data_IF_998282796987
#
_entry.id   IF_998282796987
#
_cell.length_a   1.000
_cell.length_b   1.000
_cell.length_c   1.000
_cell.angle_alpha   90.00
_cell.angle_beta   90.00
_cell.angle_gamma   90.00
#
_symmetry.space_group_name_H-M   'P 1'
#
loop_
_entity.id
_entity.type
_entity.pdbx_description
1 polymer ?
#
# COMPACT_ATOMS: atom_id res chain seq x y z
N UNK A 1 -30.88 2.50 -12.21
CA UNK A 1 -29.93 3.68 -12.40
C UNK A 1 -28.65 3.46 -11.32
N UNK A 2 -27.32 2.89 -12.47
CA UNK A 2 -26.35 2.71 -12.05
C UNK A 2 -25.13 4.03 -12.31
N UNK A 3 -25.19 4.41 -11.02
CA UNK A 3 -23.85 5.55 -10.66
C UNK A 3 -22.40 4.99 -11.15
N UNK A 4 -22.41 4.93 -11.97
CA UNK A 4 -21.03 4.71 -12.62
C UNK A 4 -20.33 5.52 -12.13
N UNK A 5 -19.42 5.27 -10.86
CA UNK A 5 -18.31 5.23 -10.11
C UNK A 5 -17.32 5.75 -10.81
N UNK A 6 -17.33 7.00 -10.92
CA UNK A 6 -16.38 7.83 -12.44
C UNK A 6 -15.18 8.19 -11.70
N UNK A 7 -14.32 6.53 -11.84
CA UNK A 7 -12.94 6.35 -10.53
C UNK A 7 -12.55 7.90 -11.54
N UNK A 8 -11.71 8.79 -10.84
CA UNK A 8 -10.72 10.03 -11.13
C UNK A 8 -9.27 9.06 -11.46
N UNK A 9 -9.63 9.84 -13.04
CA UNK A 9 -8.84 9.34 -14.10
C UNK A 9 -7.76 9.96 -13.43
N UNK A 10 -6.26 9.42 -13.14
CA UNK A 10 -5.01 10.00 -12.68
C UNK A 10 -4.05 11.16 -13.74
N UNK A 11 -4.26 10.81 -14.95
CA UNK A 11 -4.05 11.92 -15.70
C UNK A 11 -4.49 13.36 -15.85
N UNK A 12 -6.37 13.30 -15.63
CA UNK A 12 -7.24 14.57 -15.55
C UNK A 12 -6.88 14.93 -14.21
N UNK A 13 -6.34 13.97 -13.17
CA UNK A 13 -6.07 14.61 -11.86
C UNK A 13 -4.82 15.56 -12.07
N UNK A 14 -3.93 15.41 -12.19
CA UNK A 14 -2.33 15.71 -12.45
C UNK A 14 -2.75 16.87 -13.27
N UNK A 15 -3.54 17.54 -14.58
CA UNK A 15 -3.32 18.16 -15.26
C UNK A 15 -4.69 19.21 -14.60
N UNK A 16 -5.68 18.84 -13.47
CA UNK A 16 -6.49 19.39 -12.83
C UNK A 16 -5.92 19.97 -11.57
N UNK A 17 -4.84 19.36 -10.69
CA UNK A 17 -4.15 19.76 -9.59
C UNK A 17 -2.70 20.60 -10.09
N UNK A 18 -2.17 20.73 -11.12
CA UNK A 18 -1.19 21.42 -11.06
C UNK A 18 -1.19 22.46 -11.49
N UNK A 19 -1.95 23.45 -11.82
CA UNK A 19 -1.61 24.47 -12.18
C UNK A 19 -2.09 25.50 -10.50
N UNK A 20 -3.26 24.61 -9.68
CA UNK A 20 -3.20 25.10 -8.19
C UNK A 20 -2.15 24.86 -7.37
N UNK A 21 -1.26 23.47 -7.74
CA UNK A 21 -0.05 23.28 -6.78
C UNK A 21 0.83 24.38 -7.26
N UNK A 22 0.90 24.78 -8.49
CA UNK A 22 2.16 25.89 -8.78
C UNK A 22 1.95 27.33 -8.26
N UNK A 23 0.44 27.72 -8.49
CA UNK A 23 0.16 28.87 -7.45
C UNK A 23 0.72 28.89 -6.06
N UNK A 24 0.09 27.96 -5.31
CA UNK A 24 0.40 27.84 -3.90
C UNK A 24 2.06 27.38 -3.50
N UNK A 25 2.68 27.10 -4.40
CA UNK A 25 4.21 27.16 -3.82
C UNK A 25 4.80 28.58 -4.11
N UNK A 26 4.12 29.04 -5.62
CA UNK A 26 4.77 30.56 -5.57
C UNK A 26 3.88 31.38 -4.52
N UNK A 27 3.01 31.30 -4.14
CA UNK A 27 2.51 32.02 -2.61
C UNK A 27 3.48 31.67 -1.78
N UNK A 28 3.87 30.63 -1.51
CA UNK A 28 4.92 29.97 -0.23
C UNK A 28 6.48 31.00 -0.61
N UNK A 29 6.74 31.24 -1.74
CA UNK A 29 7.96 31.67 -2.37
C UNK A 29 7.79 33.41 -1.63
N UNK A 30 6.73 33.81 -2.71
CA UNK A 30 6.42 35.42 -2.29
C UNK A 30 6.42 35.65 -0.69
N UNK A 31 5.66 35.01 -0.20
CA UNK A 31 5.63 34.91 1.73
C UNK A 31 7.10 35.16 1.82
N UNK A 32 7.53 34.37 1.38
CA UNK A 32 9.38 33.76 2.34
C UNK A 32 10.47 34.94 1.74
N UNK A 33 10.17 35.72 0.50
CA UNK A 33 10.97 36.83 0.04
C UNK A 33 10.49 38.26 0.96
N UNK A 34 9.07 38.28 1.55
CA UNK A 34 8.85 39.84 2.45
C UNK A 34 9.77 39.62 3.62
N UNK A 35 10.12 40.89 4.25
CA UNK A 35 10.68 40.61 5.20
C UNK A 35 10.00 41.02 6.62
N UNK A 36 9.07 41.15 6.84
CA UNK A 36 7.74 41.41 7.74
C UNK A 36 7.19 40.17 7.35
N UNK A 37 7.34 39.25 6.98
CA UNK A 37 5.71 38.33 6.94
C UNK A 37 5.32 37.60 8.22
N UNK A 38 4.16 37.60 8.47
CA UNK A 38 3.63 37.29 9.35
C UNK A 38 3.79 35.57 9.24
N UNK A 39 4.05 34.99 10.73
CA UNK A 39 4.60 33.72 10.66
C UNK A 39 3.21 32.87 10.62
N UNK A 40 2.04 33.33 11.09
CA UNK A 40 1.05 32.07 11.10
C UNK A 40 0.35 32.24 9.47
N UNK A 41 0.52 33.57 8.78
CA UNK A 41 -0.04 33.12 7.06
C UNK A 41 1.01 32.18 6.14
N UNK A 42 2.30 32.41 6.61
CA UNK A 42 3.56 31.81 5.95
C UNK A 42 2.91 30.12 6.39
N UNK A 43 2.91 29.87 7.72
CA UNK A 43 2.67 28.29 8.14
C UNK A 43 1.39 28.08 7.29
N UNK A 44 0.41 28.66 7.15
CA UNK A 44 -0.72 28.35 6.82
C UNK A 44 -0.97 27.85 5.03
N UNK A 45 0.34 28.93 4.69
CA UNK A 45 0.69 28.74 3.11
C UNK A 45 1.53 27.84 2.91
N UNK A 46 2.18 27.34 4.04
CA UNK A 46 2.83 25.88 3.40
C UNK A 46 2.49 24.63 3.68
N UNK A 47 1.54 24.89 4.92
CA UNK A 47 0.77 23.80 5.04
C UNK A 47 -0.50 23.23 3.68
N UNK A 48 -0.86 24.44 3.07
CA UNK A 48 -2.07 24.46 2.02
C UNK A 48 -0.80 24.00 0.96
N UNK A 49 0.13 24.19 0.71
CA UNK A 49 0.92 24.25 -0.49
C UNK A 49 1.84 22.35 -0.69
N UNK A 50 1.97 22.27 0.90
CA UNK A 50 2.14 20.81 1.05
C UNK A 50 1.16 20.03 0.76
N UNK A 51 0.23 20.28 1.30
CA UNK A 51 -1.35 19.42 1.11
C UNK A 51 -1.08 19.40 -0.60
N UNK A 52 -1.55 20.27 -1.33
CA UNK A 52 -1.71 20.15 -3.06
C UNK A 52 -0.44 19.49 -3.46
N UNK A 53 0.98 19.41 -3.15
CA UNK A 53 1.99 19.05 -3.55
C UNK A 53 1.91 17.44 -3.31
N UNK A 54 1.41 17.09 -2.27
CA UNK A 54 1.10 15.64 -2.07
C UNK A 54 0.41 15.07 -2.75
N UNK A 55 -1.12 15.64 -3.12
CA UNK A 55 -2.06 15.80 -4.10
C UNK A 55 -1.69 15.30 -5.43
N UNK A 56 -0.57 16.24 -6.03
CA UNK A 56 -0.72 16.36 -7.37
C UNK A 56 0.54 15.61 -7.81
N UNK A 57 1.69 15.14 -6.70
CA UNK A 57 2.46 14.39 -6.86
C UNK A 57 1.89 13.04 -6.76
N UNK A 58 0.84 12.42 -5.97
CA UNK A 58 0.59 11.20 -6.02
C UNK A 58 -0.26 10.92 -7.42
N UNK A 59 -1.36 11.91 -7.90
CA UNK A 59 -1.66 11.88 -9.25
C UNK A 59 -0.74 11.31 -10.39
N UNK A 60 0.36 12.33 -10.09
CA UNK A 60 1.34 12.31 -11.22
C UNK A 60 2.14 11.02 -11.20
N UNK A 61 2.18 10.26 -9.57
CA UNK A 61 3.08 8.81 -9.98
C UNK A 61 2.05 7.65 -10.50
N UNK A 62 0.36 8.05 -10.27
CA UNK A 62 -0.16 7.04 -10.44
C UNK A 62 -0.67 7.43 -11.83
N UNK A 63 -0.21 8.14 -12.50
CA UNK A 63 -0.18 8.12 -14.41
C UNK A 63 0.78 6.73 -14.95
N UNK A 64 1.42 6.76 -14.19
CA UNK A 64 2.89 5.83 -14.59
C UNK A 64 2.03 4.22 -14.38
N UNK A 65 1.13 4.39 -13.34
CA UNK A 65 0.88 2.91 -12.86
C UNK A 65 0.00 2.14 -13.64
N UNK A 66 -0.71 0.84 -13.75
CA UNK A 66 -1.39 -0.11 -14.46
C UNK A 66 -3.23 0.30 -13.87
N UNK A 67 -4.00 0.57 -14.72
CA UNK A 67 -5.27 0.35 -13.65
C UNK A 67 -5.43 -0.65 -12.77
N UNK A 68 -5.33 -1.86 -13.29
CA UNK A 68 -4.96 -2.63 -12.33
C UNK A 68 -4.13 -3.73 -12.78
N UNK A 69 -3.16 -4.52 -12.13
CA UNK A 69 -2.39 -5.16 -11.77
C UNK A 69 -2.50 -6.75 -11.55
N UNK A 70 -2.75 -7.64 -13.26
CA UNK A 70 -3.06 -8.67 -13.23
C UNK A 70 -2.60 -10.12 -12.41
N UNK A 71 -1.13 -9.68 -12.12
CA UNK A 71 0.18 -10.05 -11.40
C UNK A 71 -0.46 -10.47 -10.13
N UNK A 72 -0.92 -8.83 -9.70
CA UNK A 72 -1.05 -8.89 -8.03
C UNK A 72 -2.33 -9.63 -7.90
N UNK A 73 -3.13 -9.62 -8.58
CA UNK A 73 -4.44 -10.74 -9.18
C UNK A 73 -3.94 -12.43 -8.54
N UNK A 74 -3.75 -12.66 -9.99
CA UNK A 74 -3.17 -13.93 -9.76
C UNK A 74 -2.70 -14.16 -8.69
N UNK A 75 -1.28 -13.68 -8.00
CA UNK A 75 -0.68 -14.17 -6.40
C UNK A 75 -1.68 -14.34 -5.60
N UNK A 76 -2.42 -13.27 -5.64
CA UNK A 76 -3.79 -13.80 -4.58
C UNK A 76 -4.74 -14.59 -5.07
N UNK A 77 -4.98 -14.78 -6.04
CA UNK A 77 -5.88 -16.51 -6.49
C UNK A 77 -4.65 -17.37 -6.23
N UNK A 78 -3.51 -17.41 -6.31
CA UNK A 78 -2.65 -18.82 -6.41
C UNK A 78 -2.61 -19.01 -4.61
N UNK A 79 -2.41 -17.85 -4.02
CA UNK A 79 -2.84 -17.71 -2.17
C UNK A 79 -3.68 -18.78 -1.79
N UNK A 80 -5.02 -18.30 -2.38
CA UNK A 80 -6.37 -18.25 -2.01
C UNK A 80 -6.68 -20.13 -2.42
N UNK A 81 -5.82 -20.38 -3.25
CA UNK A 81 -5.99 -21.71 -4.53
C UNK A 81 -5.32 -22.74 -2.82
N UNK A 82 -4.13 -22.28 -2.76
CA UNK A 82 -2.86 -22.84 -1.81
C UNK A 82 -3.75 -22.94 -0.51
N UNK A 83 -4.52 -22.21 0.09
CA UNK A 83 -5.16 -22.05 1.59
C UNK A 83 -6.37 -22.93 1.17
N UNK A 84 -6.77 -22.42 0.27
CA UNK A 84 -8.11 -23.73 0.20
C UNK A 84 -7.72 -25.84 -0.40
N UNK A 85 -6.27 -25.74 -0.84
CA UNK A 85 -5.73 -26.92 -0.92
C UNK A 85 -5.73 -27.62 -0.01
N UNK A 86 -4.81 -26.71 0.91
CA UNK A 86 -4.39 -27.22 2.21
C UNK A 86 -5.33 -27.67 3.62
N UNK A 87 -6.20 -26.44 3.35
CA UNK A 87 -7.18 -25.82 4.74
C UNK A 87 -8.67 -26.22 4.33
N UNK A 88 -9.25 -26.27 3.57
CA UNK A 88 -10.29 -26.20 3.06
C UNK A 88 -11.30 -26.80 3.65
N UNK A 89 -10.97 -27.72 4.06
CA UNK A 89 -11.74 -28.84 4.46
C UNK A 89 -11.85 -29.23 6.26
N UNK A 90 -10.82 -28.65 6.72
CA UNK A 90 -10.47 -28.31 7.89
C UNK A 90 -10.92 -26.85 8.87
N UNK A 91 -10.84 -26.21 8.29
CA UNK A 91 -10.93 -24.37 8.73
C UNK A 91 -11.89 -23.75 8.11
N UNK A 92 -12.92 -23.35 9.06
CA UNK A 92 -14.29 -22.64 7.90
C UNK A 92 -13.98 -21.45 7.19
N UNK A 93 -14.36 -21.49 5.83
CA UNK A 93 -13.83 -20.79 5.14
C UNK A 93 -14.05 -19.16 5.07
N UNK A 94 -14.85 -18.70 6.02
CA UNK A 94 -14.49 -17.02 6.98
C UNK A 94 -13.38 -17.35 7.27
N UNK A 95 -12.07 -17.94 7.51
CA UNK A 95 -10.97 -17.68 7.75
C UNK A 95 -9.46 -18.04 6.60
N UNK A 96 -10.43 -18.49 5.32
CA UNK A 96 -9.53 -19.08 4.60
C UNK A 96 -10.08 -17.61 3.20
N UNK A 97 -9.68 -16.23 3.63
CA UNK A 97 -9.81 -15.04 3.07
C UNK A 97 -8.29 -14.45 2.75
N UNK A 98 -7.90 -14.46 1.72
CA UNK A 98 -6.64 -13.71 1.12
C UNK A 98 -6.83 -11.84 1.57
N UNK A 99 -6.02 -11.49 2.85
CA UNK A 99 -6.42 -10.25 3.27
C UNK A 99 -5.90 -9.18 1.88
N UNK A 100 -5.37 -7.72 2.72
CA UNK A 100 -4.68 -6.40 1.77
C UNK A 100 -4.77 -6.50 0.42
N UNK A 101 -5.83 -6.79 -0.10
CA UNK A 101 -6.43 -6.70 -1.27
C UNK A 101 -7.06 -5.22 -1.54
N UNK A 102 -7.23 -4.05 -0.91
CA UNK A 102 -7.06 -2.79 -1.07
C UNK A 102 -6.21 -2.54 -2.65
N UNK A 103 -7.17 -1.39 -2.98
CA UNK A 103 -6.26 -0.56 -4.46
C UNK A 103 -5.05 0.42 -4.09
N UNK A 104 -4.47 0.48 -2.59
CA UNK A 104 -3.30 0.57 -2.25
C UNK A 104 -2.16 -0.36 -2.22
N UNK A 105 -2.54 -1.15 -2.07
CA UNK A 105 -1.69 -2.51 -1.88
C UNK A 105 -1.27 -2.99 -3.49
N UNK A 106 -2.01 -3.03 -4.46
CA UNK A 106 -2.29 -3.13 -5.80
C UNK A 106 -0.83 -2.28 -6.07
N UNK A 107 -1.26 -0.70 -5.64
CA UNK A 107 -0.51 0.22 -6.33
C UNK A 107 0.74 0.39 -5.84
N UNK A 108 0.83 -0.06 -4.31
CA UNK A 108 1.95 -0.15 -3.88
C UNK A 108 2.94 -1.76 -4.91
N UNK A 109 2.51 -2.70 -4.49
CA UNK A 109 2.56 -3.95 -5.24
C UNK A 109 3.32 -3.37 -6.81
N UNK A 110 2.34 -3.15 -7.25
CA UNK A 110 2.92 -2.50 -9.23
C UNK A 110 4.09 -1.73 -9.26
N UNK A 111 3.71 -0.44 -8.29
CA UNK A 111 5.27 0.16 -8.23
C UNK A 111 6.62 -0.46 -8.15
N UNK A 112 6.51 -1.19 -6.70
CA UNK A 112 7.44 -2.88 -6.95
C UNK A 112 8.04 -3.68 -7.91
N UNK A 113 6.73 -3.72 -8.73
CA UNK A 113 7.14 -4.62 -9.73
C UNK A 113 7.63 -4.42 -10.89
N UNK A 114 7.10 -3.55 -11.41
CA UNK A 114 7.83 -2.46 -12.06
C UNK A 114 8.81 -2.56 -11.96
N UNK A 115 9.67 -1.94 -10.72
CA UNK A 115 11.63 -2.43 -10.64
C UNK A 115 11.55 -3.59 -9.92
N UNK A 116 11.17 -4.74 -10.88
CA UNK A 116 11.60 -6.48 -10.05
C UNK A 116 12.89 -6.19 -9.87
N UNK A 117 13.69 -6.51 -8.62
CA UNK A 117 14.96 -6.97 -8.03
C UNK A 117 15.74 -5.51 -8.47
N UNK A 118 15.00 -4.03 -8.39
CA UNK A 118 15.68 -3.24 -7.93
C UNK A 118 15.10 -2.22 -6.70
N UNK A 119 16.00 -1.39 -6.11
CA UNK A 119 16.04 -1.00 -4.95
C UNK A 119 14.83 0.19 -5.57
N UNK A 120 13.58 0.10 -4.50
CA UNK A 120 12.10 1.40 -4.59
C UNK A 120 12.67 2.14 -3.14
N UNK A 121 13.04 3.53 -3.59
CA UNK A 121 12.94 4.64 -2.48
C UNK A 121 12.04 4.72 -1.77
N UNK A 122 11.76 4.62 -0.69
CA UNK A 122 10.88 4.45 0.57
C UNK A 122 9.75 5.91 0.29
N UNK A 123 9.86 6.92 0.18
CA UNK A 123 9.89 8.75 -0.27
C UNK A 123 8.99 8.08 -1.70
N UNK A 124 9.22 7.67 -2.86
CA UNK A 124 8.65 7.15 -3.97
C UNK A 124 7.23 6.10 -3.81
N UNK A 125 7.38 5.36 -2.66
CA UNK A 125 6.27 4.53 -1.92
C UNK A 125 4.91 5.40 -1.14
N UNK A 126 5.70 6.30 -0.42
CA UNK A 126 5.02 7.57 0.58
C UNK A 126 4.34 7.95 -0.57
N UNK A 127 4.23 8.47 -1.66
CA UNK A 127 4.12 9.49 -2.66
C UNK A 127 2.43 8.93 -3.27
N UNK A 128 2.98 7.48 -3.28
CA UNK A 128 1.64 6.32 -3.79
C UNK A 128 0.46 6.01 -2.92
N UNK A 129 1.19 6.09 -1.27
CA UNK A 129 0.44 6.14 -0.32
C UNK A 129 -0.73 7.24 0.08
N UNK A 130 0.09 8.80 -0.33
CA UNK A 130 -0.42 9.68 0.90
C UNK A 130 -0.63 9.74 1.37
N UNK A 131 0.54 8.61 2.83
CA UNK A 131 0.95 8.82 3.91
C UNK A 131 1.92 7.99 4.15
N UNK A 132 3.38 8.39 5.13
CA UNK A 132 4.51 7.97 5.68
C UNK A 132 3.93 6.82 6.38
N UNK A 133 3.48 7.00 7.41
CA UNK A 133 2.72 5.90 8.46
C UNK A 133 2.15 4.99 7.87
N UNK A 134 1.67 4.70 6.93
CA UNK A 134 0.97 3.91 5.95
C UNK A 134 1.70 3.11 5.02
N UNK A 135 2.72 3.61 4.16
CA UNK A 135 4.22 3.04 3.87
C UNK A 135 4.78 1.91 3.99
N UNK A 136 5.00 2.24 5.69
CA UNK A 136 5.74 0.99 5.89
C UNK A 136 5.04 -0.16 5.99
N UNK A 137 4.02 0.47 7.40
CA UNK A 137 2.44 -1.14 7.38
C UNK A 137 2.29 -1.38 6.47
N UNK A 138 1.89 -1.49 5.11
CA UNK A 138 1.57 -1.59 4.13
C UNK A 138 2.19 -2.38 3.52
N UNK A 139 3.58 -1.96 3.10
CA UNK A 139 4.85 -2.94 2.78
C UNK A 139 4.75 -3.96 3.76
N UNK A 140 4.86 -4.15 5.04
CA UNK A 140 4.53 -5.44 5.56
C UNK A 140 3.53 -6.07 5.62
N UNK A 141 2.24 -5.55 5.63
CA UNK A 141 1.24 -6.26 5.26
C UNK A 141 1.11 -6.90 3.17
N UNK A 142 2.09 -6.34 2.61
CA UNK A 142 2.37 -7.52 1.47
C UNK A 142 3.68 -8.96 2.00
N UNK A 143 4.55 -8.54 2.40
CA UNK A 143 4.86 -9.15 3.05
C UNK A 143 4.62 -10.42 3.66
N UNK A 144 3.13 -9.95 4.54
CA UNK A 144 2.43 -11.33 5.48
C UNK A 144 1.79 -11.86 4.25
N UNK A 145 1.47 -11.72 3.03
CA UNK A 145 1.02 -12.65 1.98
C UNK A 145 1.73 -13.07 1.77
N UNK A 146 2.86 -13.67 1.86
CA UNK A 146 4.32 -14.23 1.10
C UNK A 146 5.32 -13.57 0.31
N UNK A 147 5.14 -12.31 0.00
CA UNK A 147 6.08 -11.85 -1.01
C UNK A 147 7.55 -11.39 -0.60
N UNK A 148 8.20 -11.50 -1.16
CA UNK A 148 9.69 -11.63 -1.22
C UNK A 148 10.40 -10.25 -1.50
N UNK A 149 9.75 -9.24 -0.32
CA UNK A 149 10.26 -7.96 -0.46
C UNK A 149 10.94 -7.40 1.44
N UNK A 150 12.16 -7.24 0.37
CA UNK A 150 13.14 -6.81 1.19
C UNK A 150 13.20 -5.24 1.40
N UNK A 151 14.02 -5.13 2.77
CA UNK A 151 14.19 -3.28 2.76
C UNK A 151 15.84 -3.26 3.78
N UNK A 152 16.57 -2.62 2.52
CA UNK A 152 18.07 -2.28 2.85
C UNK A 152 17.94 -0.67 3.21
N UNK A 153 19.20 -0.06 3.19
CA UNK A 153 19.71 1.36 3.13
C UNK A 153 20.62 1.49 1.80
N UNK A 154 20.06 2.99 1.33
CA UNK A 154 20.83 3.21 0.23
C UNK A 154 21.18 4.69 -0.01
N UNK A 155 21.86 5.46 0.03
CA UNK A 155 22.14 6.90 -0.74
C UNK A 155 21.14 7.46 1.34
N UNK A 156 21.72 6.71 2.21
CA UNK A 156 20.94 7.78 3.49
C UNK A 156 19.79 7.52 3.45
N UNK A 157 18.87 6.56 2.39
CA UNK A 157 17.66 6.27 3.25
C UNK A 157 17.06 5.07 3.24
N UNK A 158 16.02 4.59 3.65
CA UNK A 158 15.39 3.27 3.50
C UNK A 158 14.74 3.04 1.78
N UNK A 159 15.19 1.86 1.41
CA UNK A 159 14.74 1.28 0.40
C UNK A 159 14.07 0.17 0.15
N UNK A 160 12.99 -0.10 -0.64
CA UNK A 160 12.92 -1.59 -0.67
C UNK A 160 12.62 -2.34 -2.08
N UNK A 161 12.75 -3.81 -2.30
CA UNK A 161 13.27 -4.73 -3.02
C UNK A 161 12.03 -5.62 -3.15
N UNK A 162 11.71 -5.76 -4.29
CA UNK A 162 10.73 -7.10 -4.74
C UNK A 162 11.40 -7.85 -5.37
N UNK A 163 12.06 -9.68 -4.98
CA UNK A 163 12.81 -10.00 -5.41
C UNK A 163 12.53 -11.13 -5.86
N UNK A 164 11.45 -11.35 -5.94
CA UNK A 164 10.69 -12.74 -6.48
C UNK A 164 9.01 -12.41 -6.83
N UNK A 165 8.52 -12.98 -7.67
CA UNK A 165 7.21 -13.48 -7.42
C UNK A 165 6.83 -14.49 -6.77
N UNK A 166 7.85 -15.41 -6.77
CA UNK A 166 7.50 -16.83 -5.71
C UNK A 166 6.91 -16.51 -4.57
N UNK A 167 5.94 -16.81 -4.07
CA UNK A 167 5.01 -16.74 -2.66
C UNK A 167 5.59 -17.69 -1.70
N UNK A 168 5.95 -17.61 -0.45
CA UNK A 168 6.21 -17.90 0.60
C UNK A 168 4.80 -18.38 1.46
N UNK A 169 4.79 -19.73 0.67
CA UNK A 169 3.05 -20.40 1.45
C UNK A 169 3.52 -21.00 2.65
N UNK A 170 5.01 -20.82 3.51
CA UNK A 170 5.29 -21.15 4.80
C UNK A 170 3.94 -20.31 6.08
N UNK A 171 4.07 -19.16 4.99
CA UNK A 171 3.11 -17.69 5.71
C UNK A 171 1.55 -18.12 6.04
N UNK A 172 1.08 -18.55 5.15
CA UNK A 172 -0.56 -19.13 4.99
C UNK A 172 -1.22 -19.72 6.55
N UNK A 173 -0.37 -20.09 7.49
CA UNK A 173 -0.89 -19.92 8.94
C UNK A 173 -0.73 -18.99 9.13
N UNK A 174 0.17 -17.79 9.85
CA UNK A 174 0.22 -16.60 9.61
C UNK A 174 -0.86 -15.46 9.73
N UNK A 175 -1.82 -16.30 8.18
CA UNK A 175 -2.46 -15.30 7.41
C UNK A 175 -3.93 -15.70 8.36
N UNK A 176 -3.82 -17.14 8.37
CA UNK A 176 -5.52 -17.74 8.90
C UNK A 176 -5.03 -17.16 10.42
N UNK A 177 -4.33 -17.20 11.52
CA UNK A 177 -4.09 -16.54 12.69
C UNK A 177 -4.70 -14.83 12.44
N UNK A 178 -4.22 -14.20 11.75
CA UNK A 178 -4.55 -12.58 11.35
C UNK A 178 -6.18 -12.82 11.33
N UNK A 179 -6.63 -13.57 10.00
CA UNK A 179 -8.17 -13.47 9.89
C UNK A 179 -8.99 -13.90 11.50
N UNK A 180 -8.86 -15.00 12.03
CA UNK A 180 -9.24 -15.44 13.41
C UNK A 180 -9.11 -14.28 14.20
N UNK A 181 -8.09 -13.30 14.35
CA UNK A 181 -8.07 -12.20 15.30
C UNK A 181 -9.39 -11.13 14.69
N UNK A 182 -9.25 -10.96 13.54
CA UNK A 182 -10.38 -10.05 12.93
C UNK A 182 -11.53 -10.13 13.53
N UNK A 183 -12.09 -11.48 12.82
CA UNK A 183 -13.38 -11.56 12.92
C UNK A 183 -13.58 -12.30 14.27
N UNK A 184 -14.39 -11.72 15.00
CA UNK A 184 -15.48 -11.83 16.02
C UNK A 184 -15.80 -13.64 16.84
N UNK A 185 -14.64 -14.42 16.04
CA UNK A 185 -15.06 -15.92 16.62
C UNK A 185 -15.18 -16.65 18.05
N UNK A 186 -16.33 -17.19 18.62
CA UNK A 186 -16.25 -17.91 19.51
C UNK A 186 -14.48 -18.50 19.73
N UNK A 187 -14.07 -18.20 21.76
CA UNK A 187 -12.98 -18.70 21.74
C UNK A 187 -12.79 -20.22 21.12
N UNK A 188 -13.93 -21.58 21.48
CA UNK A 188 -13.35 -22.26 21.39
C UNK A 188 -13.37 -22.97 19.93
N UNK A 189 -14.24 -21.79 19.24
CA UNK A 189 -13.61 -22.05 17.15
C UNK A 189 -12.30 -21.40 17.05
N UNK A 190 -11.86 -20.84 17.56
CA UNK A 190 -10.55 -20.01 17.68
C UNK A 190 -8.99 -21.12 18.04
N UNK A 191 -9.59 -21.92 19.23
CA UNK A 191 -9.02 -22.85 20.05
C UNK A 191 -8.81 -24.15 18.60
N UNK A 192 -9.96 -24.48 18.53
CA UNK A 192 -10.11 -25.34 17.37
C UNK A 192 -8.84 -25.25 15.89
N UNK A 193 -9.16 -23.76 15.06
CA UNK A 193 -8.48 -23.55 14.28
C UNK A 193 -6.79 -23.17 14.46
N UNK A 194 -6.80 -23.30 15.51
CA UNK A 194 -4.85 -22.58 15.81
C UNK A 194 -4.70 -24.35 16.75
N UNK A 195 -5.32 -25.53 17.01
CA UNK A 195 -4.78 -26.82 17.13
C UNK A 195 -4.59 -27.44 15.40
N UNK A 196 -4.76 -26.89 14.21
CA UNK A 196 -5.03 -27.47 13.13
C UNK A 196 -3.52 -26.62 12.35
N UNK A 197 -3.22 -25.78 12.65
CA UNK A 197 -1.83 -24.87 12.24
C UNK A 197 -0.83 -25.06 12.91
N UNK A 198 0.67 -25.15 11.77
CA UNK A 198 1.89 -25.86 12.67
C UNK A 198 2.07 -24.57 13.70
N UNK A 199 2.39 -24.90 14.47
CA UNK A 199 3.16 -23.64 15.21
C UNK A 199 3.97 -23.22 14.77
N UNK A 200 3.71 -21.24 14.42
CA UNK A 200 4.96 -20.92 13.67
C UNK A 200 6.12 -20.73 14.86
N UNK A 201 7.34 -21.44 13.76
CA UNK A 201 8.72 -21.13 13.96
C UNK A 201 8.45 -19.07 14.32
N UNK A 202 8.91 -19.15 15.50
CA UNK A 202 9.17 -16.93 15.87
C UNK A 202 10.18 -17.15 15.02
#
# INVERSE_FOLDING_TARGET
MNVTDRRPDPASDWHRLKPDTLLAVQGVLGLLEKEDADAQNLLDAYLYAKRLLAESMQALVRTALPEACSTFSDLRTQLAERMAEEYGERIPQRYLTVPYGSRTHEELFAMLLQRIRQPVGAALLRVVTGDSVHTERRTRELRELGLDIVTSREGGGDVYTLRSLDLDISLIPTIIINNLRDKKAPAREKEAVLALLPQAAG
#
